data_IF_989953455886
#
_entry.id   IF_989953455886
#
_cell.length_a   1.000
_cell.length_b   1.000
_cell.length_c   1.000
_cell.angle_alpha   90.00
_cell.angle_beta   90.00
_cell.angle_gamma   90.00
#
_symmetry.space_group_name_H-M   'P 1'
#
loop_
_entity.id
_entity.type
_entity.pdbx_description
1 polymer ?
#
# COMPACT_ATOMS: atom_id res chain seq x y z
N UNK A 1 17.07 -39.39 9.48
CA UNK A 1 17.91 -38.73 10.36
C UNK A 1 18.24 -37.49 10.29
N UNK A 2 18.02 -36.60 11.52
CA UNK A 2 17.89 -35.25 11.82
C UNK A 2 19.16 -34.47 11.40
N UNK A 3 18.95 -33.18 11.23
CA UNK A 3 20.44 -32.38 10.78
C UNK A 3 21.04 -32.00 11.91
N UNK A 4 22.43 -31.93 12.46
CA UNK A 4 22.96 -31.75 13.70
C UNK A 4 22.54 -30.02 13.56
N UNK A 5 22.23 -29.42 14.97
CA UNK A 5 22.18 -28.11 15.42
C UNK A 5 23.28 -26.76 14.75
N UNK A 6 25.01 -27.99 14.46
CA UNK A 6 26.23 -26.91 13.95
C UNK A 6 25.62 -26.99 12.48
N UNK A 7 25.10 -28.28 11.61
CA UNK A 7 24.84 -28.32 10.12
C UNK A 7 23.96 -27.23 10.17
N UNK A 8 22.95 -27.10 11.12
CA UNK A 8 21.29 -25.99 11.21
C UNK A 8 22.23 -24.50 11.10
N UNK A 9 23.08 -24.41 12.06
CA UNK A 9 23.86 -22.83 12.13
C UNK A 9 24.54 -22.57 10.80
N UNK A 10 24.95 -23.46 10.31
CA UNK A 10 26.00 -23.11 9.13
C UNK A 10 24.83 -23.19 7.70
N UNK A 11 23.85 -23.92 7.90
CA UNK A 11 22.60 -23.66 6.64
C UNK A 11 22.57 -22.48 6.74
N UNK A 12 22.04 -21.38 8.14
CA UNK A 12 21.40 -20.13 8.19
C UNK A 12 22.42 -19.19 7.78
N UNK A 13 23.76 -19.18 8.23
CA UNK A 13 24.99 -18.48 7.93
C UNK A 13 25.10 -18.73 6.10
N UNK A 14 25.10 -19.35 5.53
CA UNK A 14 25.03 -19.84 4.04
C UNK A 14 23.95 -18.65 3.56
N UNK A 15 22.55 -18.94 4.06
CA UNK A 15 21.24 -18.37 3.67
C UNK A 15 21.43 -16.73 3.70
N UNK A 16 21.96 -16.48 5.21
CA UNK A 16 22.36 -15.02 4.66
C UNK A 16 23.47 -14.25 3.98
N UNK A 17 24.24 -14.67 3.18
CA UNK A 17 25.16 -14.47 2.59
C UNK A 17 24.81 -14.57 0.88
N UNK A 18 23.58 -15.83 1.01
CA UNK A 18 22.76 -15.88 -0.51
C UNK A 18 22.01 -14.85 -0.70
N UNK A 19 21.68 -14.60 0.45
CA UNK A 19 20.37 -13.09 0.48
C UNK A 19 20.80 -11.61 0.07
N UNK A 20 22.01 -11.24 0.60
CA UNK A 20 22.84 -10.26 0.84
C UNK A 20 23.75 -10.05 -0.69
N UNK A 21 24.11 -10.87 -0.85
CA UNK A 21 24.50 -11.36 -2.53
C UNK A 21 23.27 -10.75 -3.64
N UNK A 22 22.34 -11.97 -3.19
CA UNK A 22 21.12 -12.23 -3.97
C UNK A 22 20.38 -10.49 -4.32
N UNK A 23 20.25 -9.89 -3.09
CA UNK A 23 19.48 -8.10 -3.04
C UNK A 23 20.78 -6.99 -3.45
N UNK A 24 21.76 -7.59 -3.74
CA UNK A 24 22.87 -7.05 -4.46
C UNK A 24 23.05 -7.18 -5.70
N UNK A 25 21.90 -7.79 -6.54
CA UNK A 25 21.58 -7.94 -8.01
C UNK A 25 22.46 -9.15 -8.86
N UNK A 26 23.36 -10.10 -7.62
CA UNK A 26 24.06 -10.91 -8.67
C UNK A 26 23.25 -12.07 -8.51
N UNK A 27 23.64 -12.56 -9.64
CA UNK A 27 23.38 -13.76 -10.31
C UNK A 27 23.29 -15.35 -9.57
N UNK A 28 22.27 -16.24 -9.43
CA UNK A 28 22.73 -17.31 -8.87
C UNK A 28 24.03 -18.39 -8.85
N UNK A 29 24.20 -17.88 -10.39
CA UNK A 29 25.68 -18.93 -10.50
C UNK A 29 26.85 -17.96 -10.69
N UNK A 30 26.91 -16.97 -10.40
CA UNK A 30 27.54 -16.32 -9.69
C UNK A 30 27.82 -16.70 -8.22
N UNK A 31 26.49 -15.91 -7.35
CA UNK A 31 26.52 -16.71 -6.18
C UNK A 31 26.89 -18.20 -5.56
N UNK A 32 26.66 -19.26 -6.73
CA UNK A 32 27.22 -20.50 -6.83
C UNK A 32 28.88 -20.54 -6.61
N UNK A 33 29.25 -19.48 -7.37
CA UNK A 33 31.07 -19.73 -7.39
C UNK A 33 31.51 -18.94 -6.50
N UNK A 34 30.76 -17.98 -5.89
CA UNK A 34 31.77 -17.58 -4.54
C UNK A 34 31.52 -18.08 -3.64
N UNK A 35 30.69 -18.97 -3.32
CA UNK A 35 30.45 -19.45 -1.70
C UNK A 35 30.80 -20.95 -1.92
N UNK A 36 31.32 -21.52 -3.50
CA UNK A 36 31.72 -22.72 -3.23
C UNK A 36 30.74 -24.17 -3.33
N UNK A 37 29.31 -23.96 -3.52
CA UNK A 37 28.21 -24.75 -3.74
C UNK A 37 27.47 -24.62 -4.72
N UNK A 38 27.08 -25.70 -4.68
CA UNK A 38 26.14 -26.13 -6.12
C UNK A 38 24.92 -25.13 -6.43
N UNK A 39 24.87 -24.61 -8.01
CA UNK A 39 23.73 -23.60 -8.00
C UNK A 39 22.37 -23.60 -7.88
N UNK A 40 21.97 -25.76 -7.19
CA UNK A 40 20.74 -25.94 -6.94
C UNK A 40 20.42 -25.31 -5.52
N UNK A 41 21.99 -25.82 -4.90
CA UNK A 41 21.69 -25.33 -3.35
C UNK A 41 21.66 -24.11 -3.31
N UNK A 42 21.89 -23.35 -3.65
CA UNK A 42 21.58 -21.67 -3.98
C UNK A 42 20.42 -21.74 -4.30
N UNK A 43 19.34 -22.68 -5.57
CA UNK A 43 18.02 -22.47 -5.49
C UNK A 43 17.26 -22.63 -4.92
N UNK A 44 17.73 -23.83 -3.69
CA UNK A 44 17.07 -24.29 -2.40
C UNK A 44 16.97 -23.41 -1.37
N UNK A 45 17.88 -22.64 -1.20
CA UNK A 45 18.67 -21.23 0.17
C UNK A 45 17.15 -20.46 -0.45
N UNK A 46 17.60 -19.51 -1.63
CA UNK A 46 16.70 -18.77 -2.09
C UNK A 46 14.95 -18.90 -2.19
N UNK A 47 15.07 -20.19 -2.09
CA UNK A 47 13.03 -20.51 -2.10
C UNK A 47 12.84 -20.42 -0.17
N UNK A 48 13.65 -21.12 0.91
CA UNK A 48 13.72 -20.75 1.83
C UNK A 48 13.90 -19.42 2.22
N UNK A 49 14.90 -18.65 1.50
CA UNK A 49 14.74 -17.34 2.42
C UNK A 49 13.34 -16.68 1.82
N UNK A 50 13.01 -16.80 0.85
CA UNK A 50 11.70 -16.17 0.04
C UNK A 50 10.35 -16.83 0.85
N UNK A 51 10.27 -17.62 1.55
CA UNK A 51 9.41 -18.31 2.25
C UNK A 51 9.77 -17.70 3.64
N UNK A 52 10.67 -17.74 4.18
CA UNK A 52 10.95 -17.01 5.90
C UNK A 52 10.70 -15.42 5.53
N UNK A 53 10.93 -14.79 4.45
CA UNK A 53 10.80 -13.21 3.95
C UNK A 53 8.86 -13.49 4.10
N UNK A 54 8.51 -14.29 2.87
CA UNK A 54 6.93 -13.86 3.34
C UNK A 54 6.28 -14.34 4.37
N UNK A 55 6.81 -15.48 5.29
CA UNK A 55 6.43 -15.45 6.86
C UNK A 55 6.66 -14.77 7.61
N UNK A 56 7.45 -13.94 7.24
CA UNK A 56 8.04 -12.57 8.41
C UNK A 56 6.90 -11.24 7.90
N UNK A 57 6.39 -11.30 6.98
CA UNK A 57 5.99 -10.04 6.11
C UNK A 57 4.52 -10.38 6.56
N UNK A 58 3.99 -11.89 6.65
CA UNK A 58 2.54 -12.16 7.38
C UNK A 58 2.46 -11.88 8.88
N UNK A 59 3.61 -12.19 9.37
CA UNK A 59 3.86 -12.06 11.14
C UNK A 59 3.76 -10.63 11.43
N UNK A 60 4.07 -9.76 10.88
CA UNK A 60 4.47 -8.15 10.49
C UNK A 60 3.06 -7.66 10.55
N UNK A 61 2.49 -8.16 8.87
CA UNK A 61 1.12 -7.91 8.83
C UNK A 61 0.05 -7.91 10.22
N UNK A 62 0.09 -9.17 10.54
CA UNK A 62 -0.79 -9.93 11.59
C UNK A 62 -0.84 -8.79 12.60
N UNK A 63 0.88 -8.80 13.06
CA UNK A 63 1.36 -7.43 14.53
C UNK A 63 0.62 -6.42 14.22
N UNK A 64 0.42 -6.08 13.09
CA UNK A 64 0.06 -4.28 12.55
C UNK A 64 -1.53 -4.66 13.11
N UNK A 65 -2.37 -5.28 12.17
CA UNK A 65 -3.40 -5.66 12.24
C UNK A 65 -3.81 -6.16 14.04
N UNK A 66 -2.72 -6.47 14.95
CA UNK A 66 -3.29 -6.67 16.59
C UNK A 66 -3.19 -5.38 16.92
N UNK A 67 -2.53 -4.70 16.67
CA UNK A 67 -1.99 -3.56 17.12
C UNK A 67 -3.46 -2.27 16.89
N UNK A 68 -3.67 -2.58 15.62
CA UNK A 68 -4.74 -1.89 15.32
C UNK A 68 -5.89 -2.58 15.87
N UNK A 69 -6.68 -3.52 15.51
CA UNK A 69 -7.42 -4.14 16.72
C UNK A 69 -7.97 -3.67 18.06
N UNK A 70 -6.19 -3.89 18.78
CA UNK A 70 -6.53 -3.69 20.13
C UNK A 70 -7.23 -1.93 20.34
N UNK A 71 -6.07 -0.93 19.66
CA UNK A 71 -7.24 0.29 19.73
C UNK A 71 -8.15 0.62 19.78
N UNK A 72 -8.91 -0.31 18.28
CA UNK A 72 -10.55 -0.06 18.38
C UNK A 72 -10.98 -0.85 19.67
N UNK A 73 -10.63 -2.11 20.23
CA UNK A 73 -11.03 -2.22 21.31
C UNK A 73 -11.35 -1.27 22.41
N UNK A 74 -9.95 -0.68 22.56
CA UNK A 74 -10.02 0.50 23.80
C UNK A 74 -11.26 2.18 23.35
N UNK A 75 -11.55 1.93 21.81
CA UNK A 75 -12.22 3.06 21.93
C UNK A 75 -13.70 2.73 22.02
N UNK A 76 -14.24 1.39 21.67
CA UNK A 76 -15.11 0.79 21.62
C UNK A 76 -15.54 0.76 23.20
N UNK A 77 -14.92 0.45 23.88
CA UNK A 77 -15.19 0.13 25.69
C UNK A 77 -15.48 1.22 26.06
N UNK A 78 -14.30 2.79 26.01
CA UNK A 78 -14.49 4.35 26.26
C UNK A 78 -15.33 4.76 25.56
N UNK A 79 -16.02 4.66 24.29
CA UNK A 79 -17.06 4.94 24.10
C UNK A 79 -18.92 4.51 24.38
N UNK A 80 -18.73 2.75 24.83
CA UNK A 80 -19.22 2.51 25.73
C UNK A 80 -19.61 2.93 27.24
N UNK A 81 -18.22 3.15 27.68
CA UNK A 81 -18.34 4.12 28.72
C UNK A 81 -19.39 5.29 28.91
N UNK A 82 -18.89 5.93 28.04
CA UNK A 82 -19.40 7.33 27.99
C UNK A 82 -20.67 7.34 27.26
N UNK A 83 -21.63 6.47 26.78
CA UNK A 83 -22.66 6.12 26.74
C UNK A 83 -23.35 5.70 27.90
N UNK A 84 -22.94 5.23 28.86
CA UNK A 84 -23.44 4.73 29.83
C UNK A 84 -23.57 6.06 31.03
N UNK A 85 -22.32 6.84 31.15
CA UNK A 85 -22.34 7.84 32.17
C UNK A 85 -23.32 8.96 31.66
N UNK A 86 -23.50 9.01 30.10
CA UNK A 86 -24.57 9.81 29.35
C UNK A 86 -26.36 9.65 29.55
N UNK A 87 -26.21 8.34 30.17
CA UNK A 87 -28.18 7.81 30.65
C UNK A 87 -27.74 8.10 32.11
N UNK A 88 -26.67 8.64 32.79
CA UNK A 88 -26.87 8.78 34.08
C UNK A 88 -27.69 10.03 34.37
N UNK A 89 -28.84 10.26 35.44
CA UNK A 89 -29.89 11.09 35.21
C UNK A 89 -28.59 12.89 35.79
N UNK A 90 -28.91 13.94 35.57
CA UNK A 90 -27.94 14.91 35.79
C UNK A 90 -28.83 15.65 36.97
N UNK A 91 -28.67 15.28 37.71
CA UNK A 91 -28.95 15.86 39.42
C UNK A 91 -28.80 17.53 39.35
N UNK A 92 -29.52 18.47 39.07
CA UNK A 92 -29.57 19.88 39.29
C UNK A 92 -29.97 20.16 40.29
N UNK A 93 -29.12 20.68 41.66
CA UNK A 93 -29.62 21.78 42.56
C UNK A 93 -29.37 22.87 42.77
N UNK A 94 -30.70 23.39 42.73
CA UNK A 94 -30.85 25.14 42.73
C UNK A 94 -30.86 25.57 44.23
N UNK A 95 -30.06 26.09 44.68
CA UNK A 95 -30.11 26.76 45.77
C UNK A 95 -30.35 28.23 45.67
N UNK A 96 -31.75 28.27 45.52
CA UNK A 96 -32.42 30.47 45.77
C UNK A 96 -32.42 30.55 47.22
N UNK A 97 -31.57 31.89 47.64
CA UNK A 97 -31.72 32.55 49.00
C UNK A 97 -32.31 33.50 48.57
N UNK A 98 -33.51 33.64 49.57
CA UNK A 98 -34.68 35.31 49.33
C UNK A 98 -34.33 35.23 50.71
N UNK A 99 -33.98 36.05 51.27
CA UNK A 99 -34.08 36.28 52.71
C UNK A 99 -33.30 35.40 54.04
N UNK A 100 -33.85 35.48 54.82
CA UNK A 100 -33.09 34.46 56.16
C UNK A 100 -33.43 33.28 55.71
N UNK A 101 -34.02 32.65 55.01
CA UNK A 101 -34.32 30.98 54.29
C UNK A 101 -33.77 30.64 53.55
N UNK A 102 -33.14 29.49 53.55
CA UNK A 102 -32.53 28.55 52.54
C UNK A 102 -33.44 27.43 52.20
N UNK A 103 -33.74 27.78 50.74
CA UNK A 103 -34.44 26.08 50.27
C UNK A 103 -33.83 25.79 49.26
N UNK A 104 -33.74 24.71 49.13
CA UNK A 104 -32.75 23.87 48.25
C UNK A 104 -33.75 22.50 47.63
N UNK A 105 -34.02 23.28 45.87
CA UNK A 105 -34.82 22.41 45.12
C UNK A 105 -34.03 21.33 44.29
N UNK A 106 -34.05 19.92 44.34
CA UNK A 106 -33.62 18.90 43.56
C UNK A 106 -34.84 18.68 42.72
N UNK A 107 -34.05 18.60 41.53
CA UNK A 107 -34.69 18.37 40.06
C UNK A 107 -34.19 17.02 39.52
N UNK A 108 -34.70 16.07 39.14
CA UNK A 108 -34.13 14.87 38.42
C UNK A 108 -34.86 14.60 37.23
N UNK A 109 -33.84 14.81 36.07
CA UNK A 109 -34.50 14.29 34.47
C UNK A 109 -33.39 13.35 34.45
N UNK A 110 -34.85 12.17 34.04
CA UNK A 110 -33.84 11.09 32.89
C UNK A 110 -33.13 12.17 31.85
N UNK A 111 -31.78 10.88 31.75
CA UNK A 111 -31.23 11.10 30.39
C UNK A 111 -31.65 10.30 29.23
N UNK A 112 -31.50 10.29 27.97
CA UNK A 112 -32.05 9.03 27.17
C UNK A 112 -30.30 8.93 26.35
N UNK A 113 -28.94 9.39 26.99
CA UNK A 113 -27.96 9.26 26.81
C UNK A 113 -27.87 9.83 25.70
N UNK A 114 -26.15 10.05 24.89
CA UNK A 114 -25.72 10.97 23.86
C UNK A 114 -25.44 10.06 22.67
N UNK A 115 -26.14 10.29 21.70
CA UNK A 115 -26.02 9.14 20.27
C UNK A 115 -24.80 9.10 19.96
N UNK A 116 -23.81 10.43 19.91
CA UNK A 116 -22.43 10.29 19.67
C UNK A 116 -21.41 9.04 19.66
N UNK A 117 -21.60 8.57 21.36
CA UNK A 117 -21.20 7.47 21.74
C UNK A 117 -21.71 6.50 20.59
N UNK A 118 -23.01 6.03 20.80
CA UNK A 118 -23.66 5.10 19.78
C UNK A 118 -22.26 5.35 17.87
N UNK A 119 -22.83 6.35 17.27
CA UNK A 119 -22.02 6.36 16.57
C UNK A 119 -20.25 6.39 16.30
N UNK A 120 -19.86 6.55 17.58
CA UNK A 120 -18.41 5.91 17.84
C UNK A 120 -18.42 4.39 17.83
N UNK A 121 -18.99 3.72 18.09
CA UNK A 121 -19.23 2.17 18.41
C UNK A 121 -19.48 1.78 17.20
N UNK A 122 -20.52 2.52 16.30
CA UNK A 122 -20.89 1.82 14.69
C UNK A 122 -19.93 2.12 13.78
N UNK A 123 -19.08 3.17 14.16
CA UNK A 123 -17.89 3.47 13.31
C UNK A 123 -16.44 2.61 13.45
N UNK A 124 -16.61 2.60 15.35
CA UNK A 124 -15.18 1.33 15.53
C UNK A 124 -15.80 0.00 14.74
N UNK A 125 -17.13 -0.61 14.88
CA UNK A 125 -17.54 -2.05 14.01
C UNK A 125 -17.42 -2.09 12.65
N UNK A 126 -17.35 -0.92 12.20
CA UNK A 126 -17.33 -0.94 10.87
C UNK A 126 -15.54 -0.90 10.26
N UNK A 127 -14.85 -0.33 10.94
CA UNK A 127 -13.10 0.02 10.90
C UNK A 127 -13.01 -1.46 11.25
N UNK A 128 -13.06 -2.32 12.30
CA UNK A 128 -13.25 -3.69 12.10
C UNK A 128 -13.69 -4.90 11.40
N UNK A 129 -14.58 -5.24 10.87
CA UNK A 129 -15.06 -5.42 9.60
C UNK A 129 -14.30 -4.85 8.84
N UNK A 130 -13.85 -4.09 8.27
CA UNK A 130 -12.69 -3.77 7.00
C UNK A 130 -11.65 -4.63 7.18
N UNK A 131 -11.03 -3.60 8.54
CA UNK A 131 -9.74 -4.45 8.89
C UNK A 131 -9.53 -6.25 8.46
N UNK A 132 -11.01 -6.70 9.31
CA UNK A 132 -10.68 -7.90 9.26
C UNK A 132 -11.12 -8.62 7.98
N UNK A 133 -11.49 -7.72 6.48
CA UNK A 133 -11.90 -8.60 5.92
C UNK A 133 -13.13 -8.80 5.34
N UNK A 134 -14.34 -8.91 6.60
CA UNK A 134 -15.22 -9.12 6.69
C UNK A 134 -16.60 -9.10 5.70
N UNK A 135 -15.86 -7.51 5.12
CA UNK A 135 -16.77 -6.83 4.20
C UNK A 135 -16.92 -7.23 3.00
N UNK A 136 -17.39 -6.72 1.89
CA UNK A 136 -17.73 -7.59 0.20
C UNK A 136 -16.75 -6.90 -0.33
N UNK A 137 -15.48 -7.04 -1.22
CA UNK A 137 -14.77 -6.22 -1.50
C UNK A 137 -15.14 -5.32 -2.45
N UNK A 138 -14.64 -4.10 -2.77
CA UNK A 138 -15.16 -3.08 -3.71
C UNK A 138 -15.07 -3.69 -5.04
N UNK A 139 -15.85 -3.82 -6.00
CA UNK A 139 -15.50 -3.71 -7.56
C UNK A 139 -14.27 -2.44 -7.76
N UNK A 140 -13.49 -2.14 -7.84
CA UNK A 140 -12.48 -1.17 -8.19
C UNK A 140 -12.35 -1.65 -9.92
N UNK A 141 -12.95 -0.86 -10.55
CA UNK A 141 -12.74 -1.09 -12.26
C UNK A 141 -11.59 -0.89 -12.46
N UNK A 142 -10.70 -1.58 -13.91
CA UNK A 142 -9.69 -1.34 -13.99
C UNK A 142 -9.71 0.06 -14.75
N UNK A 143 -8.21 0.59 -13.73
CA UNK A 143 -7.90 2.24 -14.37
C UNK A 143 -6.78 1.97 -14.92
N UNK A 144 -6.18 2.94 -15.39
CA UNK A 144 -5.62 3.59 -16.49
C UNK A 144 -4.23 3.29 -15.86
N UNK A 145 -2.76 2.81 -16.14
CA UNK A 145 -1.45 3.13 -15.13
C UNK A 145 -1.29 4.16 -14.60
N UNK A 146 -2.02 5.33 -15.07
CA UNK A 146 -1.81 6.91 -14.32
C UNK A 146 -3.11 7.46 -13.42
N UNK A 147 -4.12 6.62 -13.29
CA UNK A 147 -5.36 5.90 -12.50
C UNK A 147 -6.31 7.36 -12.38
N UNK A 148 -6.19 7.98 -13.88
CA UNK A 148 -7.04 9.06 -13.91
C UNK A 148 -8.49 8.37 -14.44
N UNK A 149 -8.19 7.46 -14.98
CA UNK A 149 -9.42 7.17 -16.30
C UNK A 149 -10.01 5.82 -16.16
N UNK A 150 -11.12 5.27 -16.02
CA UNK A 150 -11.52 4.09 -16.00
C UNK A 150 -11.34 3.62 -17.13
N UNK A 151 -10.89 2.57 -17.88
CA UNK A 151 -11.12 1.78 -18.68
C UNK A 151 -11.82 1.45 -19.35
N UNK A 152 -12.14 2.46 -20.36
CA UNK A 152 -13.46 2.79 -20.94
C UNK A 152 -13.12 1.92 -22.49
N UNK A 153 -14.30 1.87 -23.30
CA UNK A 153 -14.10 0.81 -24.70
C UNK A 153 -13.19 1.51 -26.06
N UNK A 154 -13.11 2.81 -25.52
CA UNK A 154 -12.33 3.83 -26.53
C UNK A 154 -10.73 3.49 -26.19
N UNK A 155 -10.05 2.95 -25.27
CA UNK A 155 -8.91 3.16 -24.63
C UNK A 155 -8.32 1.52 -25.10
N UNK A 156 -9.09 0.14 -25.61
CA UNK A 156 -9.20 -1.06 -25.86
C UNK A 156 -9.14 -0.64 -27.52
N UNK A 157 -10.00 0.43 -28.47
CA UNK A 157 -10.20 0.74 -29.51
C UNK A 157 -8.80 1.09 -30.06
N UNK A 158 -8.37 2.66 -28.81
CA UNK A 158 -6.79 3.30 -29.10
C UNK A 158 -5.94 1.96 -29.46
N UNK A 159 -5.63 1.20 -28.31
CA UNK A 159 -4.75 0.33 -27.99
C UNK A 159 -4.73 -0.81 -29.64
N UNK A 160 -5.85 -1.23 -29.52
CA UNK A 160 -6.22 -2.02 -30.96
C UNK A 160 -5.60 -1.62 -32.30
N UNK A 161 -6.19 0.01 -32.32
CA UNK A 161 -5.62 0.68 -33.40
C UNK A 161 -3.98 1.09 -33.88
N UNK A 162 -3.82 0.92 -32.47
CA UNK A 162 -1.87 1.24 -32.49
C UNK A 162 -1.21 -0.32 -32.69
N UNK A 163 -2.19 -1.39 -31.82
CA UNK A 163 -1.21 -2.52 -32.33
C UNK A 163 -1.13 -2.88 -33.86
N UNK A 164 -2.34 -2.45 -34.50
CA UNK A 164 -2.91 -2.58 -36.36
C UNK A 164 -1.45 -1.81 -37.04
N UNK A 165 -1.64 -0.83 -36.22
CA UNK A 165 -0.44 0.26 -37.43
C UNK A 165 0.52 -0.22 -36.80
N UNK A 166 1.14 -1.44 -35.62
CA UNK A 166 2.66 -1.22 -35.42
C UNK A 166 3.08 -2.81 -36.31
N UNK A 167 3.99 -2.73 -37.06
CA UNK A 167 4.83 -3.88 -37.65
C UNK A 167 4.37 -5.06 -36.59
N UNK A 168 3.58 -6.36 -37.44
CA UNK A 168 3.40 -7.45 -36.55
C UNK A 168 5.37 -8.04 -36.81
N UNK A 169 5.97 -8.28 -36.15
CA UNK A 169 6.87 -8.92 -36.21
C UNK A 169 7.62 -8.72 -35.33
N UNK A 170 9.26 -9.33 -35.09
CA UNK A 170 9.89 -8.76 -34.44
C UNK A 170 10.94 -8.06 -34.95
N UNK A 171 10.48 -6.67 -34.38
CA UNK A 171 11.86 -5.88 -35.33
C UNK A 171 13.36 -6.11 -34.84
N UNK A 172 13.85 -6.67 -35.51
CA UNK A 172 15.62 -7.46 -35.31
C UNK A 172 16.18 -6.10 -35.75
N UNK A 173 16.42 -5.47 -33.91
CA UNK A 173 17.27 -4.49 -34.27
C UNK A 173 18.68 -4.87 -34.72
N UNK A 174 19.04 -4.75 -35.74
CA UNK A 174 20.43 -5.13 -35.99
C UNK A 174 20.95 -3.67 -36.29
N UNK A 175 22.51 -3.98 -36.78
CA UNK A 175 23.47 -2.48 -37.03
C UNK A 175 22.31 -2.11 -38.30
N UNK A 176 22.19 -2.76 -39.26
CA UNK A 176 21.79 -2.20 -40.51
C UNK A 176 20.16 -1.39 -40.60
N UNK A 177 19.55 -1.96 -39.39
CA UNK A 177 18.24 -1.36 -39.24
C UNK A 177 18.46 0.22 -38.44
N UNK A 178 19.25 -0.09 -37.75
CA UNK A 178 19.65 1.27 -36.64
C UNK A 178 20.31 2.65 -37.99
N UNK A 179 21.60 2.06 -39.03
CA UNK A 179 21.79 3.12 -39.81
C UNK A 179 21.38 3.59 -40.71
N UNK A 180 19.83 2.82 -41.04
CA UNK A 180 18.58 3.13 -41.25
C UNK A 180 17.83 4.22 -41.03
N UNK A 181 17.55 3.73 -39.94
CA UNK A 181 16.83 5.21 -39.04
C UNK A 181 17.66 6.45 -39.07
N UNK A 182 18.89 5.93 -38.72
CA UNK A 182 19.94 7.17 -38.67
C UNK A 182 19.88 7.91 -40.21
N UNK A 183 19.78 7.60 -40.80
CA UNK A 183 20.20 8.18 -42.29
C UNK A 183 18.47 8.82 -42.79
N UNK A 184 17.45 8.42 -42.26
CA UNK A 184 16.29 8.65 -42.03
C UNK A 184 16.26 9.75 -41.44
N UNK A 185 16.61 10.34 -40.29
CA UNK A 185 16.51 11.22 -39.67
C UNK A 185 17.57 12.62 -39.96
N UNK A 186 18.70 12.02 -40.62
CA UNK A 186 19.64 12.86 -40.97
C UNK A 186 18.68 13.46 -42.45
N UNK A 187 18.20 13.10 -43.11
CA UNK A 187 17.36 13.83 -44.23
C UNK A 187 16.00 14.20 -43.88
N UNK A 188 15.64 13.78 -42.35
CA UNK A 188 14.23 14.71 -42.20
C UNK A 188 14.94 15.76 -41.42
N UNK A 189 15.58 16.10 -40.60
CA UNK A 189 16.94 16.96 -40.80
C UNK A 189 17.05 18.20 -41.40
N UNK A 190 17.74 17.83 -42.44
CA UNK A 190 17.39 18.17 -43.97
C UNK A 190 16.85 19.02 -44.41
N UNK A 191 15.89 18.54 -44.53
CA UNK A 191 14.47 18.94 -45.56
C UNK A 191 13.40 20.04 -44.78
N UNK A 192 13.56 19.70 -43.09
CA UNK A 192 12.99 20.99 -42.04
C UNK A 192 14.00 21.97 -41.49
N UNK A 193 14.30 22.94 -42.07
CA UNK A 193 15.22 23.94 -41.71
C UNK A 193 14.44 24.42 -40.08
N UNK A 194 15.39 24.55 -39.28
CA UNK A 194 14.46 25.42 -38.13
C UNK A 194 14.07 26.22 -37.91
N UNK A 195 12.94 26.06 -37.47
CA UNK A 195 11.96 27.51 -37.64
C UNK A 195 12.66 28.58 -36.87
N UNK A 196 12.68 29.44 -37.76
CA UNK A 196 13.41 30.65 -37.35
C UNK A 196 12.91 31.71 -36.28
N UNK A 197 14.03 31.49 -35.40
CA UNK A 197 14.05 32.17 -33.99
C UNK A 197 13.74 33.43 -34.11
N UNK A 198 12.75 34.02 -34.07
CA UNK A 198 12.52 35.51 -34.26
C UNK A 198 13.14 36.61 -32.92
N UNK A 199 14.66 36.43 -32.72
CA UNK A 199 14.77 37.76 -32.35
C UNK A 199 14.09 38.91 -32.06
N UNK A 200 13.50 39.20 -31.04
CA UNK A 200 12.50 40.01 -30.63
C UNK A 200 13.87 40.93 -30.43
N UNK A 201 14.20 41.99 -31.10
CA UNK A 201 15.42 42.87 -31.07
C UNK A 201 13.96 44.30 -30.46
N UNK A 202 14.68 43.98 -28.93
CA UNK A 202 14.69 45.28 -27.93
C UNK A 202 15.56 46.69 -28.13
N UNK A 203 14.99 47.35 -28.86
CA UNK A 203 15.78 48.60 -29.39
C UNK A 203 15.04 49.80 -28.50
N UNK A 204 15.19 50.47 -27.42
CA UNK A 204 15.04 51.94 -26.64
C UNK A 204 13.65 51.96 -26.82
#
# INVERSE_FOLDING_TARGET
MGRTPQEEMQIQHRRQEVAEMYLQGSTQAAIARQLAVSQATVSNDLKAIRQDWKESGIRDFEEAVGQELHKLQLLEREAWDGWRRSQLSLETTRVTQTGSDKKAEKSSRQQHGDPRFLELVQRTISSRRSLLGLDAPTRIAPTSPDGDEAYDVHVLQKLFKLAEETPVGPTVIDAEFLEQQLSQIQEKSETNPPPETKEHDNDC
#
